data_IF_826867863965
#
_entry.id   IF_826867863965
#
_cell.length_a   1.000
_cell.length_b   1.000
_cell.length_c   1.000
_cell.angle_alpha   90.00
_cell.angle_beta   90.00
_cell.angle_gamma   90.00
#
_symmetry.space_group_name_H-M   'P 1'
#
loop_
_entity.id
_entity.type
_entity.pdbx_description
1 polymer ?
#
# COMPACT_ATOMS: atom_id res chain seq x y z
N UNK A 1 -1.85 -12.09 23.72
CA UNK A 1 -1.21 -10.95 22.96
C UNK A 1 -1.78 -9.45 23.54
N UNK A 2 -1.57 -8.24 24.13
CA UNK A 2 -2.56 -7.11 23.87
C UNK A 2 -2.90 -7.26 22.42
N UNK A 3 -4.14 -6.64 21.63
CA UNK A 3 -4.60 -6.40 20.55
C UNK A 3 -3.72 -5.44 20.03
N UNK A 4 -3.18 -4.24 20.60
CA UNK A 4 -2.71 -2.91 19.95
C UNK A 4 -1.20 -3.12 20.02
N UNK A 5 -0.80 -3.92 21.31
CA UNK A 5 0.64 -4.69 20.86
C UNK A 5 0.78 -5.31 19.86
N UNK A 6 -0.44 -6.55 19.63
CA UNK A 6 -0.09 -7.19 18.13
C UNK A 6 -0.02 -6.26 16.90
N UNK A 7 -1.17 -4.68 16.78
CA UNK A 7 -1.15 -3.84 15.75
C UNK A 7 0.27 -3.37 16.30
N UNK A 8 1.16 -3.14 16.61
CA UNK A 8 2.09 -2.47 16.74
C UNK A 8 3.65 -3.17 16.12
N UNK A 9 3.33 -5.00 16.49
CA UNK A 9 4.02 -6.07 16.06
C UNK A 9 3.77 -5.99 14.49
N UNK A 10 2.73 -5.63 14.25
CA UNK A 10 2.39 -6.17 12.90
C UNK A 10 3.09 -4.66 11.66
N UNK A 11 2.60 -3.47 12.81
CA UNK A 11 3.36 -1.85 11.74
C UNK A 11 4.91 -2.52 11.70
N UNK A 12 5.07 -2.78 12.58
CA UNK A 12 7.23 -2.90 13.18
C UNK A 12 7.55 -3.98 12.20
N UNK A 13 6.70 -4.98 11.80
CA UNK A 13 6.97 -5.81 10.91
C UNK A 13 6.92 -5.35 9.53
N UNK A 14 5.85 -4.26 9.34
CA UNK A 14 5.70 -4.21 7.83
C UNK A 14 7.01 -2.90 7.40
N UNK A 15 7.15 -2.75 7.99
CA UNK A 15 8.31 -1.48 8.10
C UNK A 15 9.49 -1.86 8.11
N UNK A 16 9.90 -3.24 8.41
CA UNK A 16 10.60 -4.20 8.57
C UNK A 16 10.90 -4.80 7.32
N UNK A 17 10.04 -4.87 6.51
CA UNK A 17 9.77 -5.56 4.95
C UNK A 17 10.07 -4.44 3.97
N UNK A 18 9.42 -3.06 4.11
CA UNK A 18 9.64 -2.04 3.26
C UNK A 18 11.00 -1.55 3.59
N UNK A 19 11.56 -1.42 4.44
CA UNK A 19 12.85 -1.05 4.69
C UNK A 19 13.70 -2.31 4.42
N UNK A 20 13.45 -3.67 3.91
CA UNK A 20 14.79 -4.13 3.23
C UNK A 20 14.42 -4.28 1.95
N UNK A 21 13.10 -3.96 1.33
CA UNK A 21 12.93 -3.65 -0.22
C UNK A 21 13.25 -2.68 -0.49
N UNK A 22 13.34 -1.25 0.00
CA UNK A 22 13.90 -0.20 -0.11
C UNK A 22 15.65 -0.01 0.00
N UNK A 23 16.48 -0.96 0.81
CA UNK A 23 17.75 -1.13 0.71
C UNK A 23 18.32 -2.26 -0.40
N UNK A 24 17.44 -3.24 -1.17
CA UNK A 24 18.29 -4.21 -2.24
C UNK A 24 17.69 -3.40 -3.21
N UNK A 25 16.84 -2.25 -3.55
CA UNK A 25 16.50 -1.56 -4.97
C UNK A 25 17.33 -0.69 -5.21
N UNK A 26 17.98 -0.63 -6.37
CA UNK A 26 19.01 0.77 -7.26
C UNK A 26 17.87 1.98 -6.10
N UNK A 27 18.78 3.53 -5.83
CA UNK A 27 18.21 4.69 -6.01
C UNK A 27 17.01 5.27 -6.96
N UNK A 28 15.99 5.47 -6.83
CA UNK A 28 14.36 5.38 -7.15
C UNK A 28 13.96 4.52 -8.33
N UNK A 29 14.41 3.68 -8.34
CA UNK A 29 13.63 2.04 -8.69
C UNK A 29 12.47 1.51 -7.54
N UNK A 30 12.19 2.17 -6.56
CA UNK A 30 11.71 1.32 -5.57
C UNK A 30 11.14 2.59 -5.21
N UNK A 31 9.57 3.10 -5.16
CA UNK A 31 8.79 4.00 -4.07
C UNK A 31 7.58 3.01 -2.74
N UNK A 32 7.51 3.80 -1.88
CA UNK A 32 7.50 3.24 -0.68
C UNK A 32 5.74 4.20 -0.02
N UNK A 33 4.54 4.02 -0.56
CA UNK A 33 3.36 5.04 -0.22
C UNK A 33 2.87 4.74 0.97
N UNK A 34 2.70 5.40 2.10
CA UNK A 34 2.13 5.25 2.83
C UNK A 34 0.65 5.18 3.30
N UNK A 35 -0.69 4.66 3.45
CA UNK A 35 -2.06 5.32 4.42
C UNK A 35 -1.89 4.91 5.48
N UNK A 36 -2.41 5.64 6.49
CA UNK A 36 -2.19 5.75 7.87
C UNK A 36 -3.62 6.86 8.44
N UNK A 37 -4.88 6.46 8.06
CA UNK A 37 -5.58 6.87 8.12
C UNK A 37 -6.11 7.92 9.66
N UNK A 38 -6.02 6.70 10.93
CA UNK A 38 -5.62 7.74 11.67
C UNK A 38 -4.77 8.42 12.37
N UNK A 39 -3.14 7.99 11.85
CA UNK A 39 -2.41 8.51 12.44
C UNK A 39 -1.90 7.32 13.54
N UNK A 40 -2.20 6.42 13.75
CA UNK A 40 -1.87 5.18 14.75
C UNK A 40 -0.51 4.49 14.71
N UNK A 41 0.51 4.57 13.33
CA UNK A 41 1.36 3.96 13.14
C UNK A 41 2.44 4.69 13.08
N UNK A 42 2.31 6.18 13.43
CA UNK A 42 3.17 7.09 13.95
C UNK A 42 4.58 6.77 14.27
N UNK A 43 4.52 6.32 15.64
CA UNK A 43 5.65 5.54 16.45
C UNK A 43 6.48 4.39 14.82
N UNK A 44 5.96 3.27 14.95
CA UNK A 44 6.21 2.73 13.76
C UNK A 44 7.00 2.96 12.84
N UNK A 45 5.99 3.81 11.70
CA UNK A 45 6.38 4.65 11.09
C UNK A 45 7.86 5.82 10.84
N UNK A 46 8.31 5.99 12.43
CA UNK A 46 9.12 7.25 12.69
C UNK A 46 10.34 7.09 11.67
N UNK A 47 11.17 5.45 11.93
CA UNK A 47 12.39 5.67 10.95
C UNK A 47 12.66 5.99 9.21
N UNK A 48 11.48 5.35 8.51
CA UNK A 48 11.18 5.73 7.05
C UNK A 48 10.90 6.79 6.81
N UNK A 49 9.85 7.62 7.50
CA UNK A 49 9.37 9.43 7.65
C UNK A 49 10.79 10.41 8.03
N UNK A 50 11.58 10.01 9.37
CA UNK A 50 12.41 10.39 9.76
C UNK A 50 14.09 10.68 8.46
N UNK A 51 13.72 9.13 7.82
CA UNK A 51 15.40 8.82 6.87
C UNK A 51 14.84 9.46 5.63
N UNK A 52 13.36 9.79 5.01
CA UNK A 52 12.91 10.98 3.66
C UNK A 52 12.65 9.95 3.14
N UNK A 53 12.63 8.55 3.03
CA UNK A 53 12.64 7.34 1.87
C UNK A 53 11.30 6.85 1.27
N UNK A 54 10.31 7.88 1.76
CA UNK A 54 8.99 7.57 1.87
C UNK A 54 8.59 8.55 0.48
N UNK A 55 7.75 7.62 -0.41
CA UNK A 55 7.47 8.96 -1.44
C UNK A 55 7.13 9.92 -1.44
N UNK A 56 5.95 9.85 0.19
CA UNK A 56 5.69 11.18 0.75
C UNK A 56 5.19 10.89 1.79
N UNK A 57 4.56 11.88 2.87
CA UNK A 57 3.83 11.89 4.50
C UNK A 57 2.99 10.51 4.05
N UNK A 58 3.00 9.93 5.00
CA UNK A 58 1.78 8.64 5.43
C UNK A 58 0.50 9.61 5.05
N UNK A 59 -0.34 9.70 4.40
CA UNK A 59 -1.84 9.86 4.29
C UNK A 59 -2.66 9.35 5.23
N UNK A 60 -3.01 10.79 5.95
CA UNK A 60 -3.87 10.60 7.26
C UNK A 60 -5.04 11.36 6.31
N UNK A 61 -6.41 11.02 7.28
CA UNK A 61 -7.72 11.24 7.33
C UNK A 61 -8.15 10.38 5.01
N UNK A 62 -9.46 10.63 5.22
CA UNK A 62 -9.90 10.42 3.51
C UNK A 62 -9.75 10.61 2.71
N UNK A 63 -9.29 11.98 2.46
CA UNK A 63 -8.48 13.23 1.19
C UNK A 63 -7.14 12.19 1.46
N UNK A 64 -6.50 12.06 2.07
CA UNK A 64 -5.19 11.59 1.64
C UNK A 64 -4.98 9.53 1.17
N UNK A 65 -6.28 9.36 1.91
CA UNK A 65 -6.23 7.77 1.23
C UNK A 65 -6.86 8.09 -0.49
N UNK A 66 -7.90 8.92 -0.15
CA UNK A 66 -8.46 9.24 -2.00
C UNK A 66 -7.38 9.55 -3.16
N UNK A 67 -6.24 10.73 -2.63
CA UNK A 67 -5.23 11.43 -3.56
C UNK A 67 -4.33 9.68 -3.26
N UNK A 68 -3.91 8.86 -2.77
CA UNK A 68 -2.68 7.79 -2.89
C UNK A 68 -3.59 6.77 -3.58
N UNK A 69 -4.55 6.70 -3.29
CA UNK A 69 -4.78 5.63 -4.10
C UNK A 69 -5.41 6.05 -5.58
N UNK A 70 -5.81 7.13 -5.87
CA UNK A 70 -6.23 7.69 -7.40
C UNK A 70 -4.57 7.88 -8.14
N UNK A 71 -3.70 8.27 -7.64
CA UNK A 71 -2.17 8.32 -8.08
C UNK A 71 -1.93 7.07 -8.45
N UNK A 72 -2.31 6.04 -7.61
CA UNK A 72 -1.45 4.60 -7.63
C UNK A 72 -2.36 4.41 -9.14
N UNK A 73 -3.87 4.62 -8.94
CA UNK A 73 -4.81 3.59 -9.72
C UNK A 73 -4.51 4.36 -11.46
N UNK A 74 -4.13 5.35 -11.40
CA UNK A 74 -4.16 6.59 -12.49
C UNK A 74 -2.87 5.31 -13.01
N UNK A 75 -1.43 5.64 -12.36
CA UNK A 75 -0.44 4.63 -12.27
C UNK A 75 -0.67 3.58 -13.32
N UNK A 76 -1.45 2.60 -12.87
CA UNK A 76 -1.44 1.44 -13.15
C UNK A 76 -1.93 1.11 -14.56
N UNK A 77 -3.07 2.48 -14.84
CA UNK A 77 -4.26 2.35 -16.15
C UNK A 77 -3.25 2.68 -17.12
N UNK A 78 -2.19 3.61 -16.92
CA UNK A 78 -1.34 4.15 -17.75
C UNK A 78 -0.10 3.05 -18.22
N UNK A 79 0.16 2.48 -17.57
CA UNK A 79 1.65 1.53 -17.36
C UNK A 79 0.56 0.19 -18.26
N UNK A 80 -0.79 -0.44 -17.80
CA UNK A 80 -1.23 -1.60 -18.30
C UNK A 80 -1.85 -1.05 -20.31
N UNK A 81 -2.11 0.44 -20.47
CA UNK A 81 -2.15 0.74 -21.62
C UNK A 81 -1.35 0.74 -22.57
N UNK A 82 0.16 0.94 -21.90
CA UNK A 82 0.80 1.02 -22.83
C UNK A 82 1.82 -0.23 -23.10
N UNK A 83 1.66 -1.49 -21.91
CA UNK A 83 2.01 -2.71 -22.11
C UNK A 83 1.23 -3.23 -22.90
N UNK A 84 -0.55 -3.37 -23.14
CA UNK A 84 -1.16 -3.61 -24.41
C UNK A 84 -0.93 -3.47 -25.69
N UNK A 85 -0.48 -1.90 -25.69
CA UNK A 85 -0.37 -1.21 -26.75
C UNK A 85 1.37 -1.38 -27.21
N UNK A 86 2.19 -2.44 -26.55
CA UNK A 86 3.36 -2.01 -27.08
C UNK A 86 4.08 -1.14 -27.14
N UNK A 87 3.44 0.19 -26.36
CA UNK A 87 4.29 1.54 -26.62
C UNK A 87 4.89 2.46 -25.28
N UNK A 88 5.58 1.43 -24.99
CA UNK A 88 5.77 1.70 -23.58
C UNK A 88 7.16 2.85 -23.47
N UNK A 89 7.90 3.45 -25.15
CA UNK A 89 8.37 4.62 -25.34
C UNK A 89 7.27 6.02 -24.86
N UNK A 90 5.93 5.38 -25.14
CA UNK A 90 4.74 6.44 -24.93
C UNK A 90 4.26 6.96 -23.81
N UNK A 91 5.02 6.60 -23.05
CA UNK A 91 4.59 6.92 -21.39
C UNK A 91 4.78 8.47 -21.00
N UNK A 92 4.01 8.47 -20.23
CA UNK A 92 4.69 10.24 -19.94
C UNK A 92 6.21 10.37 -19.12
N UNK A 93 6.79 11.25 -19.87
CA UNK A 93 8.26 11.03 -19.27
C UNK A 93 8.11 11.67 -17.73
N UNK A 94 7.21 12.02 -17.14
CA UNK A 94 7.16 12.38 -15.74
C UNK A 94 6.71 11.13 -14.80
N UNK A 95 6.23 9.69 -15.71
CA UNK A 95 5.42 9.06 -15.16
C UNK A 95 7.34 8.06 -14.42
N UNK A 96 7.43 7.95 -13.04
CA UNK A 96 7.81 7.00 -11.98
C UNK A 96 7.85 5.81 -12.82
N UNK A 97 8.71 4.69 -13.12
CA UNK A 97 8.79 3.72 -13.57
C UNK A 97 8.97 2.56 -12.72
N UNK A 98 9.50 3.13 -11.35
CA UNK A 98 10.08 2.24 -10.27
C UNK A 98 8.77 1.61 -9.82
N UNK A 99 9.66 0.26 -9.14
CA UNK A 99 8.12 -0.71 -8.40
C UNK A 99 7.46 0.16 -7.47
N UNK A 100 6.53 0.01 -7.19
CA UNK A 100 5.78 0.52 -5.73
C UNK A 100 5.07 -0.39 -4.77
N UNK A 101 5.09 0.55 -3.78
CA UNK A 101 4.95 -0.49 -2.53
C UNK A 101 3.84 0.53 -1.69
N UNK A 102 2.80 -0.18 -1.85
CA UNK A 102 1.73 0.91 -0.63
C UNK A 102 1.36 -0.30 0.65
N UNK A 103 1.92 0.70 1.65
CA UNK A 103 1.89 0.38 2.79
C UNK A 103 0.38 0.58 3.54
N UNK A 104 -0.66 -0.10 3.86
CA UNK A 104 -2.33 0.44 4.10
C UNK A 104 -2.11 -0.23 5.72
N UNK A 105 -1.97 1.04 6.67
CA UNK A 105 -2.24 0.92 7.73
C UNK A 105 -4.17 0.77 8.42
N UNK A 106 -4.46 0.44 9.65
CA UNK A 106 -6.16 0.71 10.07
C UNK A 106 -7.38 0.65 9.07
N UNK A 107 -7.23 -0.10 7.88
CA UNK A 107 -7.97 -0.39 6.90
C UNK A 107 -9.27 -1.47 7.97
N UNK A 108 -10.42 -0.92 7.89
CA UNK A 108 -10.82 -0.19 6.74
C UNK A 108 -11.37 1.31 7.12
N UNK A 109 -10.65 1.79 8.50
CA UNK A 109 -11.05 3.14 9.03
C UNK A 109 -10.43 4.55 7.86
N UNK A 110 -11.28 5.60 7.58
CA UNK A 110 -10.91 6.00 6.59
C UNK A 110 -11.11 5.65 5.23
N UNK A 111 -11.63 4.55 5.20
CA UNK A 111 -11.72 4.07 3.58
C UNK A 111 -13.45 4.31 3.30
N UNK A 112 -13.68 5.44 2.18
CA UNK A 112 -14.91 4.99 1.46
C UNK A 112 -15.26 4.06 0.59
N UNK A 113 -16.39 3.37 -0.41
CA UNK A 113 -16.78 2.81 -1.11
C UNK A 113 -15.92 2.68 -1.72
N UNK A 114 -15.59 4.13 -2.80
CA UNK A 114 -14.75 4.71 -4.00
C UNK A 114 -13.14 4.03 -3.42
N UNK A 115 -12.58 3.94 -2.31
CA UNK A 115 -11.30 3.70 -1.86
C UNK A 115 -11.20 2.54 -1.45
N UNK A 116 -12.41 1.93 -1.22
CA UNK A 116 -12.40 0.24 -1.59
C UNK A 116 -12.48 -0.38 -2.99
N UNK A 117 -13.08 0.47 -3.33
CA UNK A 117 -13.13 -0.26 -5.29
C UNK A 117 -11.56 0.01 -5.71
N UNK A 118 -10.59 1.15 -5.25
CA UNK A 118 -9.46 1.57 -5.79
C UNK A 118 -8.61 0.43 -5.30
N UNK A 119 -8.52 -0.24 -3.97
CA UNK A 119 -7.70 -0.88 -3.16
C UNK A 119 -7.70 -2.49 -3.96
N UNK A 120 -8.61 -2.92 -4.14
CA UNK A 120 -9.50 -3.96 -4.91
C UNK A 120 -8.65 -3.92 -6.07
N UNK A 121 -9.11 -3.08 -6.72
CA UNK A 121 -8.42 -2.75 -7.92
C UNK A 121 -6.40 -2.70 -8.22
N UNK A 122 -5.89 -2.50 -6.83
CA UNK A 122 -4.84 -2.30 -6.92
C UNK A 122 -3.97 -3.75 -6.41
N UNK A 123 -5.23 -4.28 -6.03
CA UNK A 123 -4.56 -5.76 -5.73
C UNK A 123 -4.79 -6.50 -6.57
N UNK A 124 -5.45 -6.71 -7.77
CA UNK A 124 -5.82 -7.06 -8.31
C UNK A 124 -4.64 -7.53 -10.01
N UNK A 125 -4.80 -5.75 -10.48
CA UNK A 125 -3.93 -5.45 -11.73
C UNK A 125 -3.12 -4.65 -11.02
N UNK A 126 -2.78 -4.29 -10.08
CA UNK A 126 -1.35 -3.33 -10.02
C UNK A 126 0.13 -4.91 -9.49
N UNK A 127 -0.31 -5.66 -9.20
CA UNK A 127 1.33 -6.35 -9.52
C UNK A 127 1.88 -6.70 -10.68
N UNK A 128 0.95 -6.76 -11.75
CA UNK A 128 1.41 -7.33 -12.98
C UNK A 128 1.87 -6.33 -14.09
N UNK A 129 2.35 -4.59 -12.90
CA UNK A 129 2.56 -3.93 -13.55
C UNK A 129 3.42 -2.85 -12.40
N UNK A 130 3.65 -3.47 -11.48
CA UNK A 130 5.07 -3.10 -10.19
C UNK A 130 4.28 -2.02 -9.16
N UNK A 131 2.91 -2.57 -9.19
CA UNK A 131 2.16 -2.23 -7.84
C UNK A 131 1.69 -2.85 -6.94
N UNK A 132 2.52 -2.76 -5.89
CA UNK A 132 2.29 -3.91 -4.17
C UNK A 132 1.67 -3.27 -3.54
N UNK A 133 0.83 -4.46 -2.97
CA UNK A 133 0.04 -4.43 -1.06
C UNK A 133 0.90 -4.50 -0.31
N UNK A 134 0.59 -4.40 1.41
CA UNK A 134 1.03 -4.36 2.12
C UNK A 134 0.44 -3.99 3.19
N UNK A 135 -0.62 -4.76 3.53
CA UNK A 135 -1.51 -4.12 4.62
C UNK A 135 -1.56 -5.18 5.98
N UNK A 136 -1.78 -3.92 7.04
CA UNK A 136 -1.54 -4.41 8.23
C UNK A 136 -3.40 -3.51 8.87
N UNK A 137 -3.89 -4.71 8.56
CA UNK A 137 -5.63 -4.48 8.82
C UNK A 137 -6.12 -6.00 9.57
N UNK A 138 -7.30 -5.60 10.25
CA UNK A 138 -7.47 -6.84 10.54
C UNK A 138 -9.43 -7.11 10.44
N UNK A 139 -9.30 -8.41 9.89
CA UNK A 139 -10.31 -8.88 8.64
C UNK A 139 -11.60 -8.77 9.16
N UNK A 140 -11.83 -8.95 10.81
CA UNK A 140 -13.08 -8.79 12.01
C UNK A 140 -13.42 -7.08 11.79
N UNK A 141 -12.58 -5.94 11.90
CA UNK A 141 -13.20 -4.69 11.50
C UNK A 141 -13.24 -4.43 10.72
N UNK A 142 -13.30 -5.18 9.23
CA UNK A 142 -13.30 -5.07 7.97
C UNK A 142 -14.90 -6.14 7.17
N UNK A 143 -15.64 -6.30 8.26
CA UNK A 143 -16.31 -7.19 8.20
C UNK A 143 -17.88 -7.01 7.45
N UNK A 144 -18.05 -5.84 8.00
CA UNK A 144 -19.19 -4.95 7.39
C UNK A 144 -19.65 -5.10 5.98
N UNK A 145 -18.14 -4.84 5.19
CA UNK A 145 -18.17 -4.58 3.80
C UNK A 145 -18.58 -6.18 3.03
N UNK A 146 -18.69 -7.44 4.27
CA UNK A 146 -19.11 -9.02 3.91
C UNK A 146 -18.08 -9.42 2.90
N UNK A 147 -19.18 -9.88 1.71
CA UNK A 147 -18.31 -10.85 0.84
C UNK A 147 -17.48 -10.23 -0.31
N UNK A 148 -17.65 -8.88 -0.18
CA UNK A 148 -16.85 -7.71 -1.51
C UNK A 148 -15.37 -8.15 -1.33
N UNK A 149 -14.81 -7.71 0.12
CA UNK A 149 -13.15 -8.37 0.31
C UNK A 149 -12.93 -9.52 -0.09
N UNK A 150 -13.80 -10.51 0.22
CA UNK A 150 -13.12 -12.48 0.09
C UNK A 150 -12.11 -12.38 -1.47
N UNK A 151 -12.18 -11.55 -2.11
CA UNK A 151 -10.95 -11.75 -3.04
C UNK A 151 -9.88 -10.87 -2.47
N UNK A 152 -9.97 -9.82 -2.34
CA UNK A 152 -8.71 -9.22 -1.90
C UNK A 152 -8.28 -10.22 -0.57
N UNK A 153 -8.91 -10.78 0.53
CA UNK A 153 -7.95 -11.34 1.45
C UNK A 153 -7.75 -12.53 1.00
N UNK A 154 -8.34 -12.99 -0.39
CA UNK A 154 -7.70 -14.74 -0.80
C UNK A 154 -6.10 -14.13 -2.04
N UNK A 155 -6.31 -12.90 -2.47
CA UNK A 155 -4.96 -12.36 -3.54
C UNK A 155 -3.54 -12.45 -2.23
N UNK A 156 -3.61 -11.79 -0.97
CA UNK A 156 -3.30 -11.40 -0.22
C UNK A 156 -2.21 -12.72 -0.01
N UNK A 157 -0.99 -12.38 0.67
CA UNK A 157 -0.33 -13.47 1.90
C UNK A 157 -0.46 -13.02 2.97
N UNK A 158 -0.54 -13.87 3.77
CA UNK A 158 -0.37 -13.71 5.21
C UNK A 158 0.91 -13.70 6.01
N UNK A 159 1.24 -12.63 6.62
CA UNK A 159 2.77 -12.78 7.76
C UNK A 159 2.10 -12.22 9.11
N UNK A 160 2.70 -13.59 9.90
CA UNK A 160 2.50 -13.53 11.06
C UNK A 160 3.90 -12.10 11.78
N UNK A 161 3.18 -11.43 12.44
CA UNK A 161 3.96 -10.10 13.51
C UNK A 161 4.79 -10.80 14.42
N UNK A 162 4.96 -12.18 14.57
CA UNK A 162 5.40 -12.71 15.83
C UNK A 162 6.23 -13.79 15.27
N UNK A 163 7.36 -14.08 15.65
CA UNK A 163 8.02 -15.37 15.56
C UNK A 163 7.40 -16.32 16.01
N UNK A 164 7.29 -17.53 15.40
CA UNK A 164 6.81 -19.33 15.95
C UNK A 164 6.87 -19.20 17.56
#
# INVERSE_FOLDING_TARGET
>A
IDTDRLRRLAMETAVAHAARLLAVYPPGEFAVHVIDPAGSAAGPLAPLVESGVLAGPPAAGPGGVASVLAHLTRRVDLVQMAVRARAADSLPPDLDTGEQLLVVNDFPHGFDDRAVTQLRYLADEGPAVGVHLLMVADREEASAYGPVLDPLWRSLLRITPVAD
#
